data_IF_003854229714
#
_entry.id   IF_003854229714
#
_cell.length_a   1.000
_cell.length_b   1.000
_cell.length_c   1.000
_cell.angle_alpha   90.00
_cell.angle_beta   90.00
_cell.angle_gamma   90.00
#
_symmetry.space_group_name_H-M   'P 1'
#
loop_
_entity.id
_entity.type
_entity.pdbx_description
1 polymer ?
#
# COMPACT_ATOMS: atom_id res chain seq x y z
N UNK A 1 -42.13 -34.27 17.87
CA UNK A 1 -42.30 -33.43 18.16
C UNK A 1 -42.21 -33.28 19.94
N UNK A 2 -40.88 -33.25 20.40
CA UNK A 2 -40.60 -33.12 22.13
C UNK A 2 -41.68 -32.57 22.87
N UNK A 3 -42.60 -33.41 23.45
CA UNK A 3 -43.25 -33.47 24.47
C UNK A 3 -42.67 -33.03 26.17
N UNK A 4 -42.08 -32.02 25.97
CA UNK A 4 -41.10 -31.36 27.29
C UNK A 4 -42.15 -31.12 28.53
N UNK A 5 -43.56 -31.00 28.37
CA UNK A 5 -44.39 -30.93 29.57
C UNK A 5 -44.93 -31.59 30.01
N UNK A 6 -44.76 -32.77 31.22
CA UNK A 6 -46.43 -33.60 31.81
C UNK A 6 -47.19 -32.64 32.79
N UNK A 7 -48.01 -32.94 32.60
CA UNK A 7 -49.34 -32.52 33.57
C UNK A 7 -49.43 -33.29 34.75
N UNK A 8 -49.72 -33.19 36.25
CA UNK A 8 -49.79 -33.85 36.94
C UNK A 8 -51.46 -32.81 37.56
N UNK A 9 -52.18 -33.28 37.50
CA UNK A 9 -53.29 -32.56 38.41
C UNK A 9 -53.53 -31.05 37.73
N UNK A 10 -53.53 -31.00 36.57
CA UNK A 10 -53.60 -29.66 35.32
C UNK A 10 -52.87 -28.72 36.18
N UNK A 11 -51.70 -28.96 36.34
CA UNK A 11 -50.49 -28.13 36.73
C UNK A 11 -49.24 -28.75 35.76
N UNK A 12 -48.25 -27.90 34.66
CA UNK A 12 -47.42 -28.25 33.98
C UNK A 12 -46.72 -28.46 35.23
N UNK A 13 -46.11 -29.73 35.28
CA UNK A 13 -44.59 -29.87 35.76
C UNK A 13 -42.94 -30.43 34.99
N UNK A 14 -42.11 -29.61 34.55
CA UNK A 14 -41.04 -29.53 34.25
C UNK A 14 -40.51 -31.28 34.34
N UNK A 15 -40.46 -32.12 33.25
CA UNK A 15 -39.92 -33.52 33.03
C UNK A 15 -38.63 -33.28 32.68
N UNK A 16 -37.89 -33.66 33.92
CA UNK A 16 -36.22 -33.77 33.31
C UNK A 16 -36.06 -34.87 31.77
N UNK A 17 -35.24 -34.60 31.22
CA UNK A 17 -34.99 -35.40 29.52
C UNK A 17 -34.63 -36.09 30.04
N UNK A 18 -34.30 -37.18 30.79
CA UNK A 18 -33.99 -38.53 31.21
C UNK A 18 -35.22 -39.21 31.79
N UNK A 19 -36.43 -38.68 32.22
CA UNK A 19 -37.73 -39.34 32.75
C UNK A 19 -38.69 -39.45 30.99
N UNK A 20 -37.79 -39.03 30.06
CA UNK A 20 -38.85 -39.04 28.89
C UNK A 20 -38.81 -40.85 28.57
N UNK A 21 -39.82 -41.74 27.66
CA UNK A 21 -39.50 -42.79 27.35
C UNK A 21 -38.82 -42.78 26.01
N UNK A 22 -37.76 -43.43 26.15
CA UNK A 22 -36.31 -43.37 25.15
C UNK A 22 -35.51 -42.36 25.31
N UNK A 23 -35.41 -41.58 26.51
CA UNK A 23 -34.39 -40.45 26.55
C UNK A 23 -33.24 -41.74 27.75
N UNK A 24 -33.72 -42.20 28.45
CA UNK A 24 -32.92 -43.32 29.48
C UNK A 24 -32.02 -44.29 28.66
N UNK A 25 -31.82 -44.36 27.20
CA UNK A 25 -30.70 -45.68 26.76
C UNK A 25 -29.87 -44.97 27.75
N UNK A 26 -29.22 -45.79 28.46
CA UNK A 26 -28.18 -46.20 29.34
C UNK A 26 -26.72 -45.92 28.65
N UNK A 27 -26.48 -45.07 27.90
CA UNK A 27 -25.50 -44.66 27.37
C UNK A 27 -23.99 -45.30 28.55
N UNK A 28 -23.57 -46.08 28.25
CA UNK A 28 -22.79 -46.77 29.18
C UNK A 28 -21.62 -46.03 29.49
N UNK A 29 -21.56 -45.45 31.26
CA UNK A 29 -21.03 -44.86 31.99
C UNK A 29 -19.67 -44.97 31.55
N UNK A 30 -19.17 -44.39 29.94
CA UNK A 30 -17.44 -43.84 29.83
C UNK A 30 -17.33 -42.90 29.51
N UNK A 31 -17.49 -42.12 30.49
CA UNK A 31 -16.98 -41.03 30.41
C UNK A 31 -16.45 -40.88 31.81
N UNK A 32 -15.22 -40.92 31.76
CA UNK A 32 -14.56 -41.54 33.01
C UNK A 32 -14.39 -40.09 33.47
N UNK A 33 -14.24 -39.92 34.91
CA UNK A 33 -13.86 -38.36 35.80
C UNK A 33 -12.37 -38.06 35.16
N UNK A 34 -11.41 -38.59 35.09
CA UNK A 34 -10.22 -38.15 34.33
C UNK A 34 -10.19 -37.58 32.52
N UNK A 35 -11.75 -37.69 31.97
CA UNK A 35 -12.28 -37.25 30.72
C UNK A 35 -12.10 -35.18 30.87
N UNK A 36 -12.45 -34.69 31.99
CA UNK A 36 -12.89 -33.30 32.82
C UNK A 36 -11.85 -32.84 33.49
N UNK A 37 -10.24 -33.44 32.99
CA UNK A 37 -9.34 -32.74 33.67
C UNK A 37 -9.01 -31.51 33.32
N UNK A 38 -8.59 -30.46 33.61
CA UNK A 38 -8.90 -29.09 32.85
C UNK A 38 -7.76 -29.14 32.00
N UNK A 39 -6.41 -30.07 31.96
CA UNK A 39 -5.99 -30.39 31.29
C UNK A 39 -5.96 -31.13 29.76
N UNK A 40 -7.09 -31.46 29.58
CA UNK A 40 -7.57 -32.50 28.59
C UNK A 40 -7.86 -31.84 27.38
N UNK A 41 -8.25 -30.16 27.54
CA UNK A 41 -8.42 -29.55 26.61
C UNK A 41 -7.22 -29.35 25.28
N UNK A 42 -6.47 -30.20 25.69
CA UNK A 42 -5.35 -30.64 24.85
C UNK A 42 -5.55 -31.80 24.74
N UNK A 43 -6.00 -32.57 23.26
CA UNK A 43 -6.01 -33.86 22.75
C UNK A 43 -4.60 -33.81 22.90
N UNK A 44 -4.02 -35.26 23.95
CA UNK A 44 -2.68 -35.91 24.28
C UNK A 44 -2.69 -36.48 22.74
N UNK A 45 -1.68 -36.29 22.24
CA UNK A 45 -1.33 -37.52 20.22
C UNK A 45 -1.06 -38.67 21.34
N UNK A 46 -1.19 -39.80 21.41
CA UNK A 46 -1.62 -40.91 21.77
C UNK A 46 -0.72 -41.69 20.58
N UNK A 47 0.72 -41.00 20.69
CA UNK A 47 1.44 -41.79 19.49
C UNK A 47 1.98 -43.48 19.85
N UNK A 48 1.61 -43.77 20.70
CA UNK A 48 2.24 -45.08 21.90
C UNK A 48 1.18 -46.44 21.62
N UNK A 49 -0.24 -46.52 21.77
CA UNK A 49 -1.28 -46.98 21.78
C UNK A 49 -1.75 -47.37 20.46
N UNK A 50 -1.38 -46.84 19.18
CA UNK A 50 -1.60 -47.52 17.78
C UNK A 50 -1.28 -48.90 17.85
N UNK A 51 0.16 -49.21 18.33
CA UNK A 51 0.33 -50.84 18.26
C UNK A 51 0.03 -51.47 18.78
N UNK A 52 -0.82 -51.59 19.80
CA UNK A 52 -1.69 -52.52 20.44
C UNK A 52 -3.01 -52.68 20.21
N UNK A 53 -3.95 -51.63 19.56
CA UNK A 53 -5.34 -51.82 19.35
C UNK A 53 -4.99 -52.47 17.68
N UNK A 54 -4.34 -52.90 16.94
CA UNK A 54 -3.97 -53.19 15.75
C UNK A 54 -4.50 -54.58 15.62
N UNK A 55 -4.11 -55.79 16.75
CA UNK A 55 -4.61 -56.77 16.55
C UNK A 55 -6.00 -57.32 17.22
N UNK A 56 -6.51 -56.06 17.73
CA UNK A 56 -8.40 -56.22 18.48
C UNK A 56 -9.37 -56.25 17.49
N UNK A 57 -9.16 -55.61 16.04
CA UNK A 57 -9.72 -55.25 15.50
C UNK A 57 -10.33 -56.26 14.09
N UNK A 58 -9.54 -57.22 14.15
CA UNK A 58 -9.98 -58.29 13.02
C UNK A 58 -11.43 -59.04 12.91
N UNK A 59 -12.13 -59.04 13.93
CA UNK A 59 -13.34 -59.70 13.91
C UNK A 59 -14.88 -59.24 14.34
N UNK A 60 -15.55 -58.98 13.02
CA UNK A 60 -16.56 -58.65 13.02
C UNK A 60 -16.83 -56.89 12.51
N UNK A 61 -17.93 -57.27 10.79
CA UNK A 61 -18.27 -56.21 10.52
C UNK A 61 -18.76 -54.77 11.23
N UNK A 62 -18.80 -54.96 12.11
CA UNK A 62 -19.89 -53.56 12.98
C UNK A 62 -19.27 -52.32 12.98
N UNK A 63 -20.42 -51.17 12.48
CA UNK A 63 -20.34 -49.87 12.27
C UNK A 63 -19.08 -49.14 12.90
N UNK A 64 -18.24 -48.93 12.53
CA UNK A 64 -17.15 -47.81 13.13
C UNK A 64 -18.28 -46.96 13.78
N UNK A 65 -18.47 -46.44 14.54
CA UNK A 65 -19.00 -45.38 15.10
C UNK A 65 -17.86 -44.75 15.55
N UNK A 66 -16.94 -44.02 14.93
CA UNK A 66 -16.04 -42.74 15.12
C UNK A 66 -16.28 -42.14 16.11
N UNK A 67 -16.11 -42.24 17.27
CA UNK A 67 -15.81 -41.54 18.64
C UNK A 67 -14.60 -40.46 18.53
N UNK A 68 -15.50 -39.39 18.09
CA UNK A 68 -14.61 -38.33 17.85
C UNK A 68 -14.68 -37.54 19.33
N UNK A 69 -13.32 -37.90 19.86
CA UNK A 69 -13.04 -36.82 21.07
C UNK A 69 -13.29 -35.51 21.02
N UNK A 70 -14.69 -35.07 21.70
CA UNK A 70 -14.72 -33.53 21.70
C UNK A 70 -13.66 -32.71 22.40
N UNK A 71 -13.27 -31.69 20.85
CA UNK A 71 -12.66 -31.00 21.11
C UNK A 71 -11.39 -31.45 20.17
N UNK A 72 -11.07 -32.56 19.22
CA UNK A 72 -10.04 -32.44 18.19
C UNK A 72 -10.39 -32.13 16.71
N UNK A 73 -11.51 -31.63 16.39
CA UNK A 73 -12.23 -30.83 15.28
C UNK A 73 -11.54 -29.48 15.61
N UNK A 74 -11.67 -28.38 16.29
CA UNK A 74 -11.00 -27.27 16.85
C UNK A 74 -9.47 -27.24 16.97
N UNK A 75 -9.39 -28.37 17.23
CA UNK A 75 -7.57 -28.34 17.43
C UNK A 75 -7.03 -28.69 16.26
N UNK A 76 -7.79 -29.22 15.45
CA UNK A 76 -7.40 -29.06 13.96
C UNK A 76 -7.34 -28.00 13.33
N UNK A 77 -8.42 -27.19 13.25
CA UNK A 77 -8.77 -25.97 12.40
C UNK A 77 -7.35 -24.76 13.31
N UNK A 78 -7.24 -24.56 14.51
CA UNK A 78 -6.56 -23.74 15.08
C UNK A 78 -5.18 -24.65 14.58
N UNK A 79 -4.83 -25.38 14.68
CA UNK A 79 -3.42 -25.83 14.14
C UNK A 79 -2.94 -25.59 12.57
N UNK A 80 -4.16 -25.75 11.74
CA UNK A 80 -3.94 -25.65 9.95
C UNK A 80 -3.94 -24.14 9.72
N UNK A 81 -4.57 -23.57 10.52
CA UNK A 81 -4.18 -21.62 10.76
C UNK A 81 -2.98 -21.59 11.21
N UNK A 82 -2.45 -21.72 11.91
CA UNK A 82 -1.10 -21.56 12.65
C UNK A 82 0.14 -21.60 11.51
N UNK A 83 -0.01 -22.97 11.33
CA UNK A 83 0.91 -23.47 9.96
C UNK A 83 0.94 -22.73 9.08
N UNK A 84 -0.49 -21.98 8.31
CA UNK A 84 -0.77 -21.44 7.53
C UNK A 84 -0.21 -20.09 7.36
N UNK A 85 -0.73 -19.45 8.73
CA UNK A 85 0.05 -18.39 9.04
C UNK A 85 1.44 -18.26 9.38
N UNK A 86 2.54 -18.77 9.61
CA UNK A 86 3.84 -19.64 9.67
C UNK A 86 4.38 -19.31 8.31
N UNK A 87 3.61 -20.02 7.27
CA UNK A 87 4.37 -19.99 5.75
C UNK A 87 3.83 -19.48 4.80
N UNK A 88 2.55 -18.25 5.22
CA UNK A 88 2.73 -17.40 4.94
C UNK A 88 4.09 -16.28 5.15
N UNK A 89 4.55 -15.98 6.43
CA UNK A 89 5.06 -15.35 7.11
C UNK A 89 6.52 -15.25 6.20
N UNK A 90 6.78 -17.02 6.09
CA UNK A 90 7.83 -16.76 5.61
C UNK A 90 8.33 -17.06 3.82
N UNK A 91 7.22 -16.59 3.44
CA UNK A 91 6.65 -16.36 2.02
C UNK A 91 6.99 -15.03 1.93
N UNK A 92 6.69 -14.25 2.60
CA UNK A 92 6.97 -12.36 2.86
C UNK A 92 8.06 -12.02 3.09
N UNK A 93 8.58 -12.60 4.01
CA UNK A 93 9.87 -12.41 4.18
C UNK A 93 10.84 -12.81 2.84
N UNK A 94 10.34 -14.34 2.47
CA UNK A 94 11.46 -14.60 1.32
C UNK A 94 11.07 -13.61 0.33
N UNK A 95 9.87 -12.95 -0.13
CA UNK A 95 9.83 -12.33 -1.07
C UNK A 95 10.65 -10.82 -1.00
N UNK A 96 10.80 -10.22 0.21
CA UNK A 96 11.65 -8.93 0.74
C UNK A 96 12.76 -9.36 0.45
N UNK A 97 13.38 -10.26 0.79
CA UNK A 97 15.01 -10.96 0.80
C UNK A 97 15.09 -10.78 -1.18
N UNK A 98 14.45 -11.24 -2.02
CA UNK A 98 14.47 -11.98 -2.95
C UNK A 98 14.58 -10.10 -4.03
N UNK A 99 13.54 -9.34 -3.51
CA UNK A 99 13.47 -7.81 -3.73
C UNK A 99 14.68 -7.18 -3.46
N UNK A 100 15.36 -7.57 -2.33
CA UNK A 100 16.79 -6.64 -2.08
C UNK A 100 17.76 -7.38 -2.73
N UNK A 101 17.89 -8.18 -3.14
CA UNK A 101 18.63 -9.15 -4.39
C UNK A 101 18.57 -8.40 -5.64
N UNK A 102 17.60 -7.58 -6.24
CA UNK A 102 16.60 -7.43 -6.94
C UNK A 102 16.43 -7.85 -7.99
N UNK A 103 15.41 -9.19 -7.65
CA UNK A 103 14.78 -10.31 -8.71
C UNK A 103 13.54 -9.52 -8.51
N UNK A 104 13.41 -9.24 -9.30
CA UNK A 104 11.95 -8.73 -9.49
C UNK A 104 10.73 -9.83 -9.85
N UNK A 105 10.77 -10.49 -9.43
CA UNK A 105 9.76 -11.76 -10.50
C UNK A 105 8.26 -11.33 -10.26
N UNK A 106 7.69 -10.12 -9.51
CA UNK A 106 6.34 -10.01 -9.72
C UNK A 106 6.75 -8.61 -10.28
N UNK A 107 7.24 -7.82 -11.12
CA UNK A 107 7.17 -6.87 -11.73
C UNK A 107 5.42 -6.48 -12.43
N UNK A 108 4.94 -6.71 -11.56
CA UNK A 108 3.46 -6.26 -11.65
C UNK A 108 3.62 -4.49 -11.61
N UNK A 109 3.49 -3.97 -13.16
CA UNK A 109 3.49 -2.69 -13.13
C UNK A 109 2.28 -2.28 -12.26
N UNK A 110 2.70 -1.31 -11.23
CA UNK A 110 1.99 -0.40 -10.08
C UNK A 110 1.21 -0.09 -11.06
N UNK A 111 -0.52 -1.09 -11.12
CA UNK A 111 -1.56 -0.67 -11.57
C UNK A 111 -2.25 0.85 -10.47
N UNK A 112 -1.43 1.31 -9.73
CA UNK A 112 -1.51 2.68 -8.63
C UNK A 112 -0.85 3.66 -8.99
N UNK A 113 -1.67 3.76 -10.35
CA UNK A 113 -1.81 5.17 -10.96
C UNK A 113 -2.65 5.52 -9.58
N UNK A 114 -1.80 6.74 -8.40
CA UNK A 114 -2.95 7.27 -8.22
C UNK A 114 -3.86 8.11 -9.17
N UNK A 115 -5.06 7.39 -9.25
CA UNK A 115 -5.79 7.98 -10.15
C UNK A 115 -6.91 9.05 -8.63
N UNK A 116 -6.00 10.18 -8.77
CA UNK A 116 -7.16 11.45 -7.96
C UNK A 116 -8.52 11.49 -8.66
N UNK A 117 -9.14 11.46 -7.68
CA UNK A 117 -10.62 11.14 -7.59
C UNK A 117 -11.29 11.94 -8.68
N UNK A 118 -11.22 12.30 -9.89
CA UNK A 118 -12.27 13.08 -10.73
C UNK A 118 -13.05 12.02 -11.38
N UNK A 119 -14.22 11.90 -10.32
CA UNK A 119 -15.57 10.72 -10.57
C UNK A 119 -15.92 10.86 -11.73
N UNK A 120 -15.57 9.69 -12.30
CA UNK A 120 -15.89 9.13 -13.90
C UNK A 120 -15.51 7.59 -13.92
N UNK A 121 -16.82 7.23 -13.57
CA UNK A 121 -17.13 5.64 -13.65
C UNK A 121 -16.42 4.59 -15.37
N UNK A 122 -15.45 4.48 -15.49
CA UNK A 122 -15.22 4.17 -16.57
C UNK A 122 -13.86 2.97 -16.18
N UNK A 123 -14.69 1.74 -16.56
CA UNK A 123 -13.52 0.04 -16.22
C UNK A 123 -12.92 -0.09 -17.68
N UNK A 124 -11.79 0.39 -17.64
CA UNK A 124 -10.59 -0.01 -18.18
C UNK A 124 -9.53 -0.04 -18.14
N UNK A 125 -9.23 -1.27 -17.37
CA UNK A 125 -7.33 -2.03 -17.11
C UNK A 125 -7.36 -3.08 -18.84
N UNK A 126 -6.57 -2.22 -19.50
CA UNK A 126 -5.68 -2.87 -20.44
C UNK A 126 -4.61 -2.15 -21.17
N UNK A 127 -3.66 -1.88 -20.56
CA UNK A 127 -2.20 -1.92 -21.33
C UNK A 127 -2.20 -0.40 -22.10
N UNK A 128 -2.48 0.76 -21.49
CA UNK A 128 -1.99 2.12 -21.54
C UNK A 128 -0.59 2.24 -21.52
N UNK A 129 0.33 2.06 -22.52
CA UNK A 129 1.51 3.06 -22.66
C UNK A 129 0.60 4.22 -22.86
N UNK A 130 0.93 5.29 -21.78
CA UNK A 130 0.37 6.85 -22.40
C UNK A 130 0.63 6.78 -24.00
N UNK A 131 -0.59 7.45 -24.19
CA UNK A 131 -0.93 7.46 -26.01
C UNK A 131 0.47 8.55 -26.13
N UNK A 132 1.48 7.81 -27.18
CA UNK A 132 2.24 8.90 -27.37
C UNK A 132 1.36 10.33 -28.25
N UNK A 133 2.32 11.65 -27.51
CA UNK A 133 1.69 12.71 -28.24
C UNK A 133 2.05 12.57 -29.65
N UNK A 134 0.51 12.96 -30.93
CA UNK A 134 1.30 13.09 -31.82
C UNK A 134 2.36 13.44 -32.65
N UNK A 135 3.11 13.25 -32.73
CA UNK A 135 4.29 13.81 -33.07
C UNK A 135 5.46 13.95 -32.40
N UNK A 136 4.96 13.46 -30.79
CA UNK A 136 5.77 13.08 -29.86
C UNK A 136 6.75 12.19 -29.98
N UNK A 137 8.13 12.44 -29.27
CA UNK A 137 9.23 11.47 -29.69
C UNK A 137 9.64 10.68 -28.50
N UNK A 138 9.99 9.42 -28.27
CA UNK A 138 10.16 9.05 -26.76
C UNK A 138 11.68 9.86 -26.85
N UNK A 139 12.07 10.32 -25.40
CA UNK A 139 12.91 11.15 -25.05
C UNK A 139 13.98 9.66 -24.12
N UNK A 140 15.21 9.12 -24.11
CA UNK A 140 15.43 8.46 -23.14
C UNK A 140 16.15 9.27 -22.15
N UNK A 141 15.92 9.25 -21.10
CA UNK A 141 16.18 9.51 -19.34
C UNK A 141 17.13 9.07 -18.92
N UNK A 142 18.01 9.30 -18.05
CA UNK A 142 19.36 8.65 -17.43
C UNK A 142 19.16 9.61 -16.12
N UNK A 143 19.10 9.04 -14.75
CA UNK A 143 18.38 9.12 -13.42
C UNK A 143 20.10 9.30 -12.77
N UNK A 144 20.14 10.26 -11.61
CA UNK A 144 21.27 10.23 -10.80
C UNK A 144 21.63 8.45 -9.54
N UNK A 145 20.52 7.80 -9.38
CA UNK A 145 19.87 7.07 -8.86
C UNK A 145 19.40 5.93 -9.30
N UNK A 146 19.03 4.63 -9.27
CA UNK A 146 17.82 4.11 -10.02
C UNK A 146 16.95 3.65 -9.24
N UNK A 147 16.92 4.24 -7.94
CA UNK A 147 15.29 4.05 -7.27
C UNK A 147 14.96 5.44 -7.41
N UNK A 148 15.03 6.34 -8.32
CA UNK A 148 14.39 7.67 -8.42
C UNK A 148 13.28 7.19 -8.92
N UNK A 149 12.10 7.40 -8.56
CA UNK A 149 10.83 7.44 -9.27
C UNK A 149 10.20 9.10 -9.32
N UNK A 150 10.14 9.15 -10.63
CA UNK A 150 9.61 10.21 -10.94
C UNK A 150 8.39 10.62 -11.22
N UNK A 151 7.54 11.50 -10.19
CA UNK A 151 6.20 11.82 -10.68
C UNK A 151 5.70 13.17 -11.36
N UNK A 152 6.15 14.10 -11.51
CA UNK A 152 6.06 15.21 -12.20
C UNK A 152 6.96 15.78 -12.71
N UNK A 153 6.76 16.31 -13.89
CA UNK A 153 7.57 16.90 -15.17
C UNK A 153 7.20 18.30 -15.17
N UNK A 154 7.96 19.70 -15.47
CA UNK A 154 7.68 20.72 -15.50
C UNK A 154 8.98 20.97 -16.59
N UNK A 155 8.42 21.47 -17.91
CA UNK A 155 9.50 22.06 -18.30
C UNK A 155 9.24 23.89 -19.35
N UNK A 156 10.24 24.38 -18.95
CA UNK A 156 10.46 25.99 -19.70
C UNK A 156 11.50 25.87 -21.11
N UNK A 157 10.53 26.43 -22.34
CA UNK A 157 10.97 26.67 -23.34
C UNK A 157 11.71 27.96 -23.06
N UNK A 158 12.56 28.01 -22.44
CA UNK A 158 13.58 29.31 -22.95
C UNK A 158 13.80 29.97 -24.01
N UNK A 159 13.26 30.74 -24.76
CA UNK A 159 12.87 31.41 -25.85
C UNK A 159 14.50 31.80 -26.12
N UNK A 160 15.75 31.06 -25.91
CA UNK A 160 17.13 31.78 -26.54
C UNK A 160 17.92 30.40 -26.36
N UNK A 161 18.61 30.44 -27.02
CA UNK A 161 19.82 29.29 -28.00
C UNK A 161 20.48 28.69 -27.06
N UNK A 162 20.16 28.91 -25.38
CA UNK A 162 20.82 28.46 -24.36
C UNK A 162 20.11 27.07 -23.96
N UNK A 163 18.91 26.55 -25.09
CA UNK A 163 18.22 25.14 -24.77
C UNK A 163 17.07 25.70 -23.59
N UNK A 164 15.84 24.60 -23.40
CA UNK A 164 15.21 24.28 -22.45
C UNK A 164 15.67 23.65 -21.12
N UNK A 165 14.88 23.80 -19.93
CA UNK A 165 15.13 23.30 -18.85
C UNK A 165 13.91 22.26 -17.95
N UNK A 166 14.30 21.29 -18.05
CA UNK A 166 13.05 20.41 -17.63
C UNK A 166 13.70 20.40 -16.08
N UNK A 167 12.47 19.78 -15.02
CA UNK A 167 12.53 19.52 -13.97
C UNK A 167 11.74 18.83 -13.98
N UNK A 168 11.91 17.69 -12.62
CA UNK A 168 11.39 16.65 -12.00
C UNK A 168 11.14 16.19 -10.44
N UNK A 169 9.99 16.00 -10.42
CA UNK A 169 9.95 15.94 -8.84
C UNK A 169 9.50 14.10 -8.56
N UNK A 170 10.14 14.25 -7.25
CA UNK A 170 10.28 13.01 -6.85
C UNK A 170 9.60 13.21 -5.45
N UNK A 171 8.72 12.32 -4.54
CA UNK A 171 8.76 12.48 -3.16
C UNK A 171 9.05 13.54 -2.17
N UNK A 172 10.86 13.39 -2.58
CA UNK A 172 11.65 13.89 -1.51
C UNK A 172 12.88 14.51 -2.43
N UNK A 173 12.39 14.81 -3.33
CA UNK A 173 13.58 15.67 -4.17
C UNK A 173 13.26 16.09 -5.25
N UNK A 174 14.35 17.30 -5.92
CA UNK A 174 14.03 17.62 -6.61
C UNK A 174 15.45 17.44 -8.01
N UNK A 175 14.91 17.55 -9.31
CA UNK A 175 15.82 16.52 -9.70
C UNK A 175 16.12 17.86 -11.40
N UNK A 176 16.66 17.85 -12.17
CA UNK A 176 16.62 19.10 -13.63
C UNK A 176 17.54 18.28 -14.44
N UNK A 177 17.40 18.56 -15.69
CA UNK A 177 18.03 18.39 -17.20
C UNK A 177 17.87 19.54 -17.98
N UNK A 178 19.02 19.47 -18.90
CA UNK A 178 18.86 20.75 -19.46
C UNK A 178 18.29 19.56 -20.77
N UNK A 179 17.09 20.22 -21.44
CA UNK A 179 17.04 20.45 -22.90
C UNK A 179 17.81 20.57 -24.15
N UNK A 180 18.36 19.73 -24.59
CA UNK A 180 18.93 19.96 -26.25
C UNK A 180 18.64 21.30 -26.83
N UNK A 181 19.26 22.27 -27.17
CA UNK A 181 18.87 22.92 -28.33
C UNK A 181 18.06 22.46 -29.69
N UNK A 182 17.03 22.54 -30.06
CA UNK A 182 16.66 22.12 -31.54
C UNK A 182 17.44 22.30 -32.64
N UNK A 183 18.68 23.03 -32.67
CA UNK A 183 19.45 23.08 -33.54
C UNK A 183 20.43 21.79 -33.81
N UNK A 184 20.16 21.26 -32.40
CA UNK A 184 21.42 20.03 -32.57
C UNK A 184 20.97 18.65 -32.31
N UNK A 185 19.20 18.69 -32.76
CA UNK A 185 18.84 16.94 -32.83
C UNK A 185 19.41 16.06 -33.42
N UNK A 186 20.69 15.75 -33.00
CA UNK A 186 21.50 14.17 -33.47
C UNK A 186 20.38 13.64 -32.57
N UNK A 187 19.88 12.27 -33.48
CA UNK A 187 18.29 11.66 -32.73
C UNK A 187 18.93 10.71 -31.95
N UNK A 188 18.90 10.85 -30.68
CA UNK A 188 19.29 9.86 -29.53
C UNK A 188 20.55 10.41 -28.34
N UNK A 189 20.33 11.74 -28.24
CA UNK A 189 20.98 12.30 -27.18
C UNK A 189 19.42 12.35 -26.10
N UNK A 190 19.68 11.51 -25.25
CA UNK A 190 19.03 11.43 -23.49
C UNK A 190 18.58 12.64 -22.80
N UNK A 191 18.04 12.79 -22.11
CA UNK A 191 18.19 13.84 -20.94
C UNK A 191 19.03 12.88 -19.81
N UNK A 192 19.88 13.98 -19.26
CA UNK A 192 20.44 13.39 -17.99
C UNK A 192 20.01 14.33 -16.72
N UNK A 193 19.19 13.58 -15.76
CA UNK A 193 18.51 14.30 -14.93
C UNK A 193 19.80 14.54 -13.36
N UNK A 194 20.21 15.95 -12.93
CA UNK A 194 20.87 15.87 -11.91
C UNK A 194 19.80 15.92 -10.79
N UNK A 195 20.73 15.54 -9.21
CA UNK A 195 20.02 16.50 -8.21
C UNK A 195 19.90 18.25 -8.33
N UNK A 196 19.25 18.71 -8.00
CA UNK A 196 19.32 20.26 -7.73
C UNK A 196 19.80 20.72 -6.97
N UNK A 197 20.69 21.66 -6.26
CA UNK A 197 21.17 22.23 -5.28
C UNK A 197 20.09 22.08 -4.16
N UNK A 198 20.60 22.08 -2.30
CA UNK A 198 19.70 22.22 -1.75
C UNK A 198 19.50 23.20 -1.46
N UNK A 199 17.68 22.93 -1.13
CA UNK A 199 16.71 23.97 -1.25
C UNK A 199 16.17 23.84 0.61
N UNK A 200 16.29 24.77 1.42
CA UNK A 200 16.05 24.77 2.77
C UNK A 200 14.24 24.26 2.68
N UNK A 201 14.00 24.63 1.66
CA UNK A 201 12.12 24.60 2.03
C UNK A 201 11.71 23.94 0.88
N UNK A 202 12.32 22.58 0.90
CA UNK A 202 11.82 21.59 0.59
C UNK A 202 12.20 20.20 1.22
N UNK A 203 13.12 20.13 2.43
CA UNK A 203 13.78 19.50 3.05
C UNK A 203 12.43 19.07 4.40
N UNK A 204 12.61 17.59 4.55
CA UNK A 204 11.37 16.99 5.39
C UNK A 204 10.06 16.63 4.98
N UNK A 205 9.73 17.76 3.95
CA UNK A 205 8.51 17.47 3.01
C UNK A 205 8.07 16.79 1.95
N UNK A 206 6.88 16.16 2.04
CA UNK A 206 6.54 15.58 0.54
C UNK A 206 6.26 16.30 -0.82
N UNK A 207 6.54 16.51 -1.53
CA UNK A 207 6.61 17.29 -3.10
C UNK A 207 5.43 16.89 -4.06
N UNK A 208 4.09 17.76 -4.06
CA UNK A 208 3.15 17.51 -4.83
C UNK A 208 3.32 17.52 -6.53
N UNK A 209 3.88 18.97 -6.70
CA UNK A 209 4.04 19.41 -8.31
C UNK A 209 5.39 20.48 -8.35
N UNK A 210 5.95 21.03 -9.70
CA UNK A 210 7.37 21.79 -9.96
C UNK A 210 6.71 22.26 -11.16
N UNK A 211 6.90 23.85 -11.06
CA UNK A 211 6.91 24.24 -12.52
C UNK A 211 8.11 25.39 -12.54
N UNK A 212 8.83 25.82 -13.51
CA UNK A 212 9.90 26.26 -13.54
C UNK A 212 9.90 27.67 -14.72
N UNK A 213 10.38 28.98 -13.93
CA UNK A 213 10.73 30.21 -14.42
C UNK A 213 11.79 30.01 -14.70
N UNK A 214 11.52 30.31 -15.50
CA UNK A 214 13.15 31.10 -16.47
C UNK A 214 13.52 32.64 -16.93
N UNK A 215 14.07 33.46 -16.40
CA UNK A 215 14.25 34.62 -16.27
C UNK A 215 15.01 35.45 -17.68
N UNK A 216 15.28 36.26 -18.13
CA UNK A 216 15.53 36.79 -19.16
C UNK A 216 17.08 36.20 -18.91
N UNK A 217 17.75 35.87 -20.17
CA UNK A 217 19.30 35.50 -20.23
C UNK A 217 20.30 36.72 -19.64
N UNK A 218 19.84 37.71 -19.50
CA UNK A 218 20.17 38.58 -18.81
C UNK A 218 20.29 38.79 -17.54
N UNK A 219 19.20 38.06 -16.79
CA UNK A 219 19.23 37.90 -14.99
C UNK A 219 19.39 36.01 -14.94
N UNK A 220 20.10 35.62 -15.96
CA UNK A 220 20.68 34.85 -15.82
C UNK A 220 20.93 33.08 -15.13
N UNK A 221 19.11 32.94 -14.48
CA UNK A 221 18.89 31.54 -13.92
C UNK A 221 17.53 31.73 -13.91
N UNK A 222 17.43 30.35 -13.59
CA UNK A 222 16.17 29.39 -13.95
C UNK A 222 15.60 28.70 -12.62
N UNK A 223 14.86 29.08 -12.28
CA UNK A 223 13.80 28.82 -10.54
C UNK A 223 13.11 27.82 -10.86
N UNK A 224 12.80 27.07 -9.78
CA UNK A 224 12.01 25.92 -9.72
C UNK A 224 11.39 26.44 -8.86
N UNK A 225 9.56 26.69 -9.13
CA UNK A 225 8.71 26.67 -8.02
C UNK A 225 7.80 25.33 -7.82
N UNK A 226 7.79 25.00 -6.29
CA UNK A 226 7.76 23.21 -6.17
C UNK A 226 6.59 23.53 -4.83
N UNK A 227 5.60 23.31 -5.49
CA UNK A 227 4.72 22.83 -4.96
C UNK A 227 4.72 21.89 -3.60
N UNK A 228 4.34 21.97 -2.40
CA UNK A 228 4.69 21.03 -1.45
C UNK A 228 3.21 20.19 -1.85
N UNK A 229 2.73 18.96 -0.69
CA UNK A 229 1.61 18.03 -1.15
C UNK A 229 0.52 18.57 -0.18
N UNK A 230 0.57 19.31 0.67
CA UNK A 230 -0.67 19.98 0.80
C UNK A 230 -1.29 20.96 0.23
N UNK A 231 -0.30 21.50 -0.34
CA UNK A 231 -0.70 22.52 -1.50
C UNK A 231 -0.81 23.81 -0.91
N UNK A 232 0.01 24.38 0.59
CA UNK A 232 -0.92 25.01 0.95
C UNK A 232 1.01 25.92 0.83
N UNK A 233 2.03 25.36 0.33
CA UNK A 233 3.00 25.85 0.84
C UNK A 233 3.82 26.21 -0.75
N UNK A 234 4.40 26.58 -1.60
CA UNK A 234 5.60 27.12 -2.91
C UNK A 234 6.71 27.44 -2.18
N UNK A 235 7.67 26.78 -2.41
CA UNK A 235 8.84 26.94 -2.60
C UNK A 235 9.90 26.87 -3.63
N UNK A 236 10.81 28.58 -4.11
CA UNK A 236 11.28 28.58 -4.84
C UNK A 236 12.69 28.14 -4.86
N UNK A 237 13.10 27.09 -5.79
CA UNK A 237 14.32 26.67 -5.59
C UNK A 237 15.15 26.58 -6.59
N UNK A 238 16.53 27.15 -6.70
CA UNK A 238 17.40 26.95 -7.71
C UNK A 238 17.36 25.48 -8.53
N UNK A 239 17.65 25.95 -9.71
CA UNK A 239 17.71 24.41 -11.04
C UNK A 239 19.59 25.10 -11.25
N UNK A 240 19.91 23.67 -11.40
CA UNK A 240 21.52 23.04 -11.63
C UNK A 240 21.77 23.60 -12.74
N UNK A 241 22.99 24.27 -12.55
CA UNK A 241 23.94 24.92 -14.01
C UNK A 241 23.91 25.87 -14.81
N UNK A 242 23.47 26.53 -13.85
CA UNK A 242 23.32 27.99 -14.25
C UNK A 242 24.02 28.80 -13.33
N UNK A 243 25.50 29.87 -13.75
CA UNK A 243 26.17 30.17 -12.85
C UNK A 243 25.47 30.96 -11.94
N UNK A 244 25.74 31.54 -10.25
CA UNK A 244 25.30 31.77 -9.86
C UNK A 244 25.23 33.54 -10.16
N UNK A 245 24.57 34.42 -10.69
CA UNK A 245 24.65 35.47 -11.52
C UNK A 245 23.86 36.78 -10.35
N UNK A 246 24.83 37.02 -9.37
CA UNK A 246 24.56 38.02 -7.94
C UNK A 246 23.44 37.06 -7.08
N UNK A 247 24.11 37.87 -5.53
CA UNK A 247 23.03 37.10 -4.60
C UNK A 247 21.51 37.45 -5.10
N UNK A 248 20.51 36.90 -5.24
CA UNK A 248 19.40 37.21 -5.38
C UNK A 248 18.88 37.68 -3.91
N UNK A 249 18.73 38.79 -3.70
CA UNK A 249 18.07 39.99 -2.66
C UNK A 249 17.12 38.90 -2.17
N UNK A 250 17.12 38.38 -1.32
CA UNK A 250 15.65 37.69 -0.29
C UNK A 250 14.53 38.54 -0.56
N UNK A 251 14.44 39.86 -0.62
CA UNK A 251 13.19 40.85 -0.91
C UNK A 251 12.38 39.76 -1.89
N UNK A 252 12.74 39.17 -3.22
CA UNK A 252 12.02 38.70 -4.07
C UNK A 252 11.47 37.32 -3.72
N UNK A 253 11.97 36.54 -2.87
CA UNK A 253 10.94 35.54 -2.32
C UNK A 253 9.91 35.73 -1.57
N UNK A 254 9.90 36.94 -0.92
CA UNK A 254 8.32 37.94 0.13
C UNK A 254 7.41 37.95 -1.29
N UNK A 255 7.64 38.14 -2.62
CA UNK A 255 6.70 38.37 -3.57
C UNK A 255 5.78 36.98 -4.22
N UNK A 256 6.36 35.92 -4.32
CA UNK A 256 6.20 34.67 -4.42
C UNK A 256 5.24 34.13 -3.21
N UNK A 257 5.38 34.29 -2.00
CA UNK A 257 4.98 33.75 -1.33
C UNK A 257 3.22 33.92 -1.30
N UNK A 258 3.20 35.71 -1.31
CA UNK A 258 1.92 36.91 -1.35
C UNK A 258 1.27 36.13 -2.63
N UNK A 259 1.99 35.54 -3.59
CA UNK A 259 0.80 35.63 -4.93
C UNK A 259 0.32 33.71 -4.69
N UNK A 260 0.94 32.90 -4.36
CA UNK A 260 0.11 31.97 -3.85
C UNK A 260 -0.37 31.59 -2.44
N UNK A 261 -0.05 32.60 -1.80
CA UNK A 261 -0.98 32.60 -0.70
C UNK A 261 -2.23 32.91 -0.88
N UNK A 262 -2.11 34.30 -1.92
CA UNK A 262 -3.41 35.05 -2.28
C UNK A 262 -4.41 34.13 -3.22
N UNK A 263 -3.61 33.01 -4.32
CA UNK A 263 -4.24 32.17 -4.98
C UNK A 263 -5.01 31.31 -3.82
N UNK A 264 -4.56 31.12 -3.23
CA UNK A 264 -5.08 29.75 -2.18
C UNK A 264 -6.03 30.06 -1.23
N UNK A 265 -5.92 31.56 -1.23
CA UNK A 265 -7.39 32.30 0.38
C UNK A 265 -8.20 32.40 -0.62
N UNK A 266 -8.05 32.83 -2.13
CA UNK A 266 -9.23 32.78 -2.83
C UNK A 266 -10.05 31.69 -3.11
N UNK A 267 -9.40 30.25 -3.17
CA UNK A 267 -10.37 29.12 -3.45
C UNK A 267 -11.01 28.84 -2.23
N UNK A 268 -10.19 29.34 -0.87
CA UNK A 268 -11.11 28.81 0.23
C UNK A 268 -12.25 29.65 0.96
N UNK A 269 -12.36 31.36 0.01
CA UNK A 269 -13.29 31.71 -0.01
C UNK A 269 -14.34 31.84 -0.76
N UNK A 270 -14.28 30.35 -1.93
CA UNK A 270 -15.34 30.31 -2.85
C UNK A 270 -16.48 29.04 -2.05
N UNK A 271 -15.54 28.44 -1.70
CA UNK A 271 -16.81 26.70 -1.08
C UNK A 271 -17.01 27.07 0.15
N UNK A 272 -16.58 27.45 1.44
CA UNK A 272 -17.41 27.97 2.43
C UNK A 272 -17.61 26.66 3.27
N UNK A 273 -16.58 25.51 2.92
CA UNK A 273 -16.26 24.46 3.46
C UNK A 273 -15.07 24.16 4.09
N UNK A 274 -14.91 24.06 5.45
CA UNK A 274 -14.00 24.21 6.40
C UNK A 274 -12.95 22.81 6.06
N UNK A 275 -12.11 23.29 5.76
CA UNK A 275 -10.85 21.96 5.08
C UNK A 275 -10.72 21.51 6.40
N UNK A 276 -11.15 19.91 6.46
CA UNK A 276 -11.00 18.89 7.50
C UNK A 276 -9.45 18.52 7.45
N UNK A 277 -9.49 18.67 8.91
CA UNK A 277 -7.87 19.29 9.64
C UNK A 277 -7.73 17.80 9.76
N UNK A 278 -6.47 17.02 8.40
CA UNK A 278 -6.33 15.73 8.80
C UNK A 278 -5.24 15.34 9.88
N UNK A 279 -6.28 15.35 11.18
CA UNK A 279 -5.62 14.81 12.46
C UNK A 279 -4.18 13.63 11.87
N UNK A 280 -2.52 13.62 11.95
CA UNK A 280 -1.84 12.91 11.88
C UNK A 280 -1.53 11.85 13.07
#
# INVERSE_FOLDING_TARGET
>A
AVGAVHYERGRPVPSRPEDLPGGATQVPDVIKREDFEPATFIPRMKEEDEAAEADASRSDGEHVVIHQRPGFVPWRIFFYGTMMLIVLWWLSGFFVLLQSFGIEWFNVAPLLHHHEEGHGRGTASFSQMPPSLSGGRPLPTAWPRPHVQPYRLACSSAGDASGGVVVSVSRFGLFSARLPDRSGVESGRGLNFTEAPPCDGIEGETLGDAAVECGSPAAGGCSALVLHRQGQLVTRCRVAGYPQGHKVVEAEAMITTGLADAWLDESDAHNGEQQEEVDS
#
